data_IF_655512184596
#
_entry.id   IF_655512184596
#
_cell.length_a   1.000
_cell.length_b   1.000
_cell.length_c   1.000
_cell.angle_alpha   90.00
_cell.angle_beta   90.00
_cell.angle_gamma   90.00
#
_symmetry.space_group_name_H-M   'P 1'
#
loop_
_entity.id
_entity.type
_entity.pdbx_description
1 polymer ?
#
# COMPACT_ATOMS: atom_id res chain seq x y z
N UNK A 1 -59.22 -7.39 -11.00
CA UNK A 1 -58.45 -6.39 -12.15
C UNK A 1 -57.16 -6.13 -11.71
N UNK A 2 -56.25 -5.78 -12.71
CA UNK A 2 -54.84 -5.05 -12.63
C UNK A 2 -54.12 -6.67 -12.29
N UNK A 3 -53.35 -7.79 -13.48
CA UNK A 3 -52.02 -8.17 -13.28
C UNK A 3 -51.53 -8.34 -14.89
N UNK A 4 -50.13 -7.90 -14.96
CA UNK A 4 -49.19 -8.28 -15.58
C UNK A 4 -49.06 -8.85 -17.27
N UNK A 5 -48.24 -9.08 -18.11
CA UNK A 5 -45.95 -8.44 -18.00
C UNK A 5 -46.24 -8.35 -19.47
N UNK A 6 -45.02 -7.86 -19.74
CA UNK A 6 -43.69 -8.16 -20.53
C UNK A 6 -44.10 -8.49 -22.07
N UNK A 7 -43.24 -7.52 -22.93
CA UNK A 7 -42.03 -8.28 -24.22
C UNK A 7 -41.72 -7.05 -25.06
N UNK A 8 -40.35 -6.83 -25.05
CA UNK A 8 -39.46 -7.02 -26.17
C UNK A 8 -39.71 -7.30 -27.06
N UNK A 9 -38.50 -6.97 -27.67
CA UNK A 9 -38.53 -7.32 -29.41
C UNK A 9 -39.35 -6.93 -30.43
N UNK A 10 -39.31 -5.27 -30.94
CA UNK A 10 -38.86 -5.20 -32.32
C UNK A 10 -38.16 -5.65 -32.46
N UNK A 11 -37.03 -6.65 -33.15
CA UNK A 11 -37.82 -7.07 -34.15
C UNK A 11 -37.00 -6.03 -35.97
N UNK A 12 -36.93 -6.73 -36.62
CA UNK A 12 -36.13 -5.80 -38.24
C UNK A 12 -34.94 -5.90 -37.93
N UNK A 13 -34.19 -6.63 -38.55
CA UNK A 13 -34.21 -7.40 -39.92
C UNK A 13 -32.35 -7.94 -40.17
N UNK A 14 -32.89 -8.75 -40.90
CA UNK A 14 -31.45 -10.37 -41.36
C UNK A 14 -31.74 -11.33 -40.30
N UNK A 15 -32.59 -12.06 -40.83
CA UNK A 15 -32.43 -13.73 -41.12
C UNK A 15 -32.55 -14.27 -42.08
N UNK A 16 -31.64 -15.41 -42.71
CA UNK A 16 -31.87 -16.08 -43.50
C UNK A 16 -30.77 -15.86 -44.85
N UNK A 17 -29.65 -16.38 -44.43
CA UNK A 17 -28.98 -16.95 -45.50
C UNK A 17 -27.58 -17.90 -44.81
N UNK A 18 -27.80 -18.76 -44.31
CA UNK A 18 -26.55 -20.00 -44.04
C UNK A 18 -27.30 -21.32 -44.15
N UNK A 19 -27.68 -22.48 -44.68
CA UNK A 19 -27.56 -23.32 -44.08
C UNK A 19 -26.86 -24.66 -44.15
N UNK A 20 -27.18 -25.11 -42.61
CA UNK A 20 -27.00 -26.46 -42.23
C UNK A 20 -25.73 -27.28 -43.01
N UNK A 21 -24.28 -26.57 -41.61
CA UNK A 21 -23.33 -27.37 -42.16
C UNK A 21 -23.00 -28.47 -40.89
N UNK A 22 -23.17 -29.44 -40.59
CA UNK A 22 -23.42 -30.71 -39.97
C UNK A 22 -21.84 -30.63 -39.12
N UNK A 23 -21.81 -29.93 -38.39
CA UNK A 23 -20.43 -29.54 -37.91
C UNK A 23 -19.99 -31.36 -37.03
N UNK A 24 -20.65 -31.88 -37.19
CA UNK A 24 -20.24 -33.55 -36.31
C UNK A 24 -20.01 -34.34 -37.81
N UNK A 25 -19.32 -34.11 -38.95
CA UNK A 25 -18.98 -35.17 -40.25
C UNK A 25 -17.95 -34.63 -40.23
N UNK A 26 -17.15 -33.99 -39.44
CA UNK A 26 -15.11 -33.78 -39.22
C UNK A 26 -14.98 -34.25 -38.28
N UNK A 27 -15.51 -35.24 -37.63
CA UNK A 27 -14.83 -36.39 -36.80
C UNK A 27 -14.41 -37.59 -37.54
N UNK A 28 -13.18 -37.27 -38.23
CA UNK A 28 -12.55 -38.29 -38.29
C UNK A 28 -11.83 -39.47 -37.71
N UNK A 29 -11.58 -39.96 -37.51
CA UNK A 29 -10.98 -41.26 -36.58
C UNK A 29 -9.38 -40.80 -36.18
N UNK A 30 -9.62 -40.07 -35.71
CA UNK A 30 -7.99 -40.07 -34.13
C UNK A 30 -8.25 -40.37 -33.12
N UNK A 31 -9.28 -41.38 -32.61
CA UNK A 31 -9.63 -41.63 -31.21
C UNK A 31 -8.22 -42.61 -31.03
N UNK A 32 -7.12 -42.33 -31.16
CA UNK A 32 -6.04 -43.18 -30.43
C UNK A 32 -4.74 -42.41 -29.66
N UNK A 33 -4.88 -41.62 -29.31
CA UNK A 33 -3.98 -41.21 -28.02
C UNK A 33 -4.32 -40.57 -26.90
N UNK A 34 -4.59 -41.21 -25.78
CA UNK A 34 -5.02 -40.20 -23.82
C UNK A 34 -3.78 -39.58 -23.68
N UNK A 35 -4.09 -38.60 -23.88
CA UNK A 35 -2.73 -37.64 -22.90
C UNK A 35 -3.69 -36.17 -23.12
N UNK A 36 -4.42 -36.05 -22.98
CA UNK A 36 -5.18 -34.29 -22.83
C UNK A 36 -5.99 -34.25 -21.81
N UNK A 37 -5.97 -34.68 -20.46
CA UNK A 37 -6.64 -34.78 -19.23
C UNK A 37 -5.76 -34.51 -18.18
N UNK A 38 -4.91 -33.15 -18.10
CA UNK A 38 -4.34 -33.19 -16.70
C UNK A 38 -3.03 -31.77 -17.02
N UNK A 39 -3.72 -31.10 -18.69
CA UNK A 39 -2.98 -29.61 -18.24
C UNK A 39 -3.50 -28.33 -18.02
N UNK A 40 -4.94 -28.33 -17.99
CA UNK A 40 -6.00 -27.20 -18.43
C UNK A 40 -6.57 -26.69 -16.99
N UNK A 41 -6.27 -27.64 -15.43
CA UNK A 41 -6.66 -27.30 -14.77
C UNK A 41 -5.33 -26.87 -13.09
N UNK A 42 -4.71 -26.60 -13.85
CA UNK A 42 -3.26 -25.95 -13.03
C UNK A 42 -2.56 -24.81 -13.42
N UNK A 43 -4.26 -23.85 -13.32
CA UNK A 43 -4.01 -22.62 -13.21
C UNK A 43 -3.61 -22.33 -11.47
N UNK A 44 -2.14 -22.56 -11.15
CA UNK A 44 -1.66 -22.77 -9.83
C UNK A 44 -2.72 -21.60 -8.84
N UNK A 45 -3.23 -22.27 -7.85
CA UNK A 45 -3.93 -21.02 -6.90
C UNK A 45 -3.19 -20.07 -6.31
N UNK A 46 -1.86 -19.95 -6.11
CA UNK A 46 -1.03 -19.10 -5.81
C UNK A 46 -1.04 -18.09 -7.33
N UNK A 47 -0.76 -18.51 -8.58
CA UNK A 47 -1.05 -17.32 -9.59
C UNK A 47 -2.00 -17.05 -9.59
N UNK A 48 -3.43 -17.63 -9.13
CA UNK A 48 -4.87 -16.96 -8.92
C UNK A 48 -5.16 -15.57 -7.78
N UNK A 49 -4.26 -16.22 -7.07
CA UNK A 49 -4.16 -15.25 -5.49
C UNK A 49 -3.57 -14.36 -6.11
N UNK A 50 -2.44 -14.02 -7.11
CA UNK A 50 -1.00 -13.00 -7.25
C UNK A 50 -2.13 -12.15 -8.02
N UNK A 51 -3.14 -12.66 -9.31
CA UNK A 51 -3.57 -12.10 -10.18
C UNK A 51 -4.61 -11.36 -9.17
N UNK A 52 -5.35 -11.72 -8.38
CA UNK A 52 -6.40 -10.98 -7.12
C UNK A 52 -5.72 -10.32 -6.56
N UNK A 53 -4.64 -10.33 -6.09
CA UNK A 53 -4.24 -9.34 -5.35
C UNK A 53 -3.87 -8.22 -6.16
N UNK A 54 -3.20 -8.24 -7.84
CA UNK A 54 -2.56 -7.25 -8.19
C UNK A 54 -4.08 -6.42 -9.00
N UNK A 55 -5.20 -7.12 -8.90
CA UNK A 55 -6.70 -6.73 -9.41
C UNK A 55 -6.71 -5.91 -8.23
N UNK A 56 -6.75 -6.09 -7.22
CA UNK A 56 -7.36 -4.88 -5.67
C UNK A 56 -6.33 -3.67 -5.75
N UNK A 57 -4.78 -4.06 -5.85
CA UNK A 57 -3.93 -2.91 -6.01
C UNK A 57 -4.53 -1.84 -6.73
N UNK A 58 -4.98 -2.34 -8.19
CA UNK A 58 -5.23 -1.12 -9.25
C UNK A 58 -6.92 -0.34 -8.53
N UNK A 59 -7.38 -1.52 -7.87
CA UNK A 59 -8.76 -0.86 -7.76
C UNK A 59 -8.57 0.03 -6.69
N UNK A 60 -7.46 -0.20 -5.37
CA UNK A 60 -7.28 0.73 -4.56
C UNK A 60 -6.51 1.91 -5.18
N UNK A 61 -5.51 1.78 -6.32
CA UNK A 61 -5.29 3.17 -6.81
C UNK A 61 -6.34 3.69 -7.71
N UNK A 62 -6.94 3.06 -8.26
CA UNK A 62 -7.74 3.94 -8.85
C UNK A 62 -9.11 4.59 -8.13
N UNK A 63 -8.93 4.08 -6.83
CA UNK A 63 -9.80 5.08 -5.53
C UNK A 63 -9.37 6.51 -4.79
N UNK A 64 -8.06 6.34 -5.48
CA UNK A 64 -7.04 7.67 -4.44
C UNK A 64 -8.09 8.80 -5.39
N UNK A 65 -8.35 9.82 -4.57
CA UNK A 65 -8.64 11.19 -5.54
C UNK A 65 -7.13 11.50 -6.56
N UNK A 66 -8.05 12.25 -7.77
CA UNK A 66 -6.60 12.41 -8.44
C UNK A 66 -5.82 13.77 -8.04
N UNK A 67 -6.37 14.65 -7.21
CA UNK A 67 -5.67 15.35 -6.41
C UNK A 67 -4.67 15.16 -5.72
N UNK A 68 -4.99 14.32 -4.71
CA UNK A 68 -4.32 13.39 -4.46
C UNK A 68 -3.26 12.88 -4.70
N UNK A 69 -3.35 11.95 -6.04
CA UNK A 69 -2.33 11.98 -6.95
C UNK A 69 -1.00 12.31 -7.41
N UNK A 70 -2.13 13.70 -7.80
CA UNK A 70 -0.70 15.36 -8.21
C UNK A 70 -0.35 15.70 -7.63
N UNK A 71 -0.74 15.56 -5.86
CA UNK A 71 -0.14 16.16 -4.61
C UNK A 71 1.07 15.38 -5.03
N UNK A 72 0.69 13.90 -4.28
CA UNK A 72 2.15 13.24 -4.28
C UNK A 72 2.72 12.80 -5.20
N UNK A 73 2.79 13.18 -6.20
CA UNK A 73 3.72 13.37 -7.70
C UNK A 73 4.81 14.77 -7.35
N UNK A 74 3.58 15.65 -6.97
CA UNK A 74 4.31 17.25 -7.08
C UNK A 74 5.32 17.14 -5.88
N UNK A 75 4.84 16.24 -4.96
CA UNK A 75 5.90 16.39 -3.55
C UNK A 75 7.29 15.58 -3.66
N UNK A 76 6.90 14.52 -4.05
CA UNK A 76 7.68 13.56 -4.83
C UNK A 76 9.16 14.50 -5.94
N UNK A 77 8.17 15.41 -6.95
CA UNK A 77 9.35 16.20 -7.72
C UNK A 77 10.03 17.14 -6.27
N UNK A 78 9.27 18.03 -5.52
CA UNK A 78 10.23 18.54 -4.60
C UNK A 78 11.33 18.22 -3.98
N UNK A 79 10.63 16.91 -3.78
CA UNK A 79 11.92 16.20 -2.82
C UNK A 79 13.40 15.88 -3.50
N UNK A 80 12.86 15.33 -5.46
CA UNK A 80 13.82 14.76 -6.09
C UNK A 80 14.35 16.75 -6.56
N UNK A 81 14.40 17.35 -6.16
CA UNK A 81 14.83 19.35 -6.92
C UNK A 81 15.52 19.22 -6.10
N UNK A 82 14.80 19.24 -4.65
CA UNK A 82 16.16 19.64 -3.27
C UNK A 82 15.19 20.88 -2.71
N UNK A 83 13.89 20.97 -3.25
CA UNK A 83 13.28 22.20 -3.31
C UNK A 83 12.57 22.44 -2.10
N UNK A 84 13.46 23.10 -0.90
CA UNK A 84 12.92 23.07 0.49
C UNK A 84 11.60 24.14 0.36
N UNK A 85 11.38 25.31 -0.50
CA UNK A 85 10.11 25.85 -0.23
C UNK A 85 9.12 25.25 -0.60
N UNK A 86 8.30 24.18 -1.25
CA UNK A 86 7.83 24.05 -2.26
C UNK A 86 7.28 22.18 -1.36
N UNK A 87 8.23 21.65 -0.49
CA UNK A 87 8.73 20.52 0.42
C UNK A 87 8.04 21.12 2.06
N UNK A 88 8.41 22.28 2.03
CA UNK A 88 7.36 23.18 3.45
C UNK A 88 6.32 23.78 3.27
N UNK A 89 5.85 23.66 2.08
CA UNK A 89 4.33 24.28 1.55
C UNK A 89 3.44 22.69 1.78
N UNK A 90 3.97 21.80 1.24
CA UNK A 90 3.56 20.54 0.94
C UNK A 90 3.29 20.06 2.44
N UNK A 91 4.52 20.17 3.25
CA UNK A 91 3.72 19.74 4.62
C UNK A 91 3.64 20.36 5.62
N UNK A 92 3.23 21.65 5.68
CA UNK A 92 2.67 22.55 6.52
C UNK A 92 1.03 22.96 6.39
N UNK A 93 1.16 22.65 4.82
CA UNK A 93 -0.43 23.32 4.50
C UNK A 93 -0.97 22.32 3.12
N UNK A 94 -0.33 21.69 2.51
CA UNK A 94 -0.76 20.69 1.20
C UNK A 94 -1.02 19.55 2.11
N UNK A 95 -0.80 18.94 2.51
CA UNK A 95 -0.63 17.35 3.35
C UNK A 95 -2.22 17.67 4.54
N UNK A 96 -2.29 18.61 5.35
CA UNK A 96 -3.33 18.73 6.06
C UNK A 96 -4.22 19.35 5.37
N UNK A 97 -4.21 20.41 4.62
CA UNK A 97 -6.05 20.67 3.36
C UNK A 97 -6.49 19.13 3.18
N UNK A 98 -5.26 18.82 2.51
CA UNK A 98 -5.67 17.04 1.64
C UNK A 98 -6.49 16.19 2.60
N UNK A 99 -5.76 16.39 3.67
CA UNK A 99 -6.06 15.16 5.43
C UNK A 99 -7.09 15.72 5.15
N UNK A 100 -7.57 16.84 5.81
CA UNK A 100 -9.04 17.07 6.45
C UNK A 100 -10.19 17.07 5.32
N UNK A 101 -9.94 17.37 4.22
CA UNK A 101 -11.05 17.63 2.97
C UNK A 101 -11.30 15.43 2.62
N UNK A 102 -10.12 14.40 2.10
CA UNK A 102 -10.04 13.16 2.14
C UNK A 102 -10.16 11.93 2.81
N UNK A 103 -9.55 12.66 3.89
CA UNK A 103 -8.78 11.60 5.06
C UNK A 103 -8.98 11.51 6.33
N UNK A 104 -9.74 12.46 6.38
CA UNK A 104 -9.71 13.10 7.85
C UNK A 104 -10.37 11.55 9.32
N UNK A 105 -11.05 11.07 8.86
CA UNK A 105 -11.15 9.46 9.57
C UNK A 105 -11.10 8.68 8.91
N UNK A 106 -10.06 8.50 7.77
CA UNK A 106 -10.02 7.25 7.42
C UNK A 106 -8.04 7.32 7.04
N UNK A 107 -7.82 6.41 7.06
CA UNK A 107 -5.79 6.50 6.61
C UNK A 107 -6.04 7.20 4.70
N UNK A 108 -4.76 7.17 4.95
CA UNK A 108 -4.39 7.73 3.65
C UNK A 108 -3.68 6.56 2.87
N UNK A 109 -3.28 6.51 1.17
CA UNK A 109 -2.74 5.04 0.53
C UNK A 109 -1.89 5.11 1.31
N UNK A 110 -1.66 3.10 1.57
CA UNK A 110 -0.34 2.77 1.27
C UNK A 110 0.55 2.77 0.57
N UNK A 111 1.71 2.63 0.99
CA UNK A 111 3.20 3.38 0.14
C UNK A 111 3.17 2.17 -0.86
N UNK A 112 2.84 1.55 -0.46
CA UNK A 112 2.53 -0.05 -2.09
C UNK A 112 1.66 0.62 -2.78
N UNK A 113 0.81 1.36 -2.85
CA UNK A 113 -0.04 1.41 -3.84
C UNK A 113 0.20 2.85 -4.42
N UNK A 114 0.60 3.84 -3.77
CA UNK A 114 1.46 4.81 -4.22
C UNK A 114 2.63 4.85 -5.26
N UNK A 115 3.64 3.65 -4.78
CA UNK A 115 4.94 3.33 -5.56
C UNK A 115 4.75 3.29 -6.53
N UNK A 116 4.01 3.28 -7.56
CA UNK A 116 4.21 3.25 -9.29
C UNK A 116 3.93 5.14 -9.73
N UNK A 117 3.80 5.53 -8.82
CA UNK A 117 3.49 7.32 -9.12
C UNK A 117 4.81 7.73 -8.89
N UNK A 118 5.79 7.65 -7.83
CA UNK A 118 7.09 8.04 -7.45
C UNK A 118 8.06 7.21 -7.96
N UNK A 119 8.20 6.20 -9.32
CA UNK A 119 8.88 5.32 -9.66
C UNK A 119 9.96 4.91 -8.70
N UNK A 120 8.89 3.93 -7.89
CA UNK A 120 9.50 3.06 -6.44
C UNK A 120 10.67 3.91 -5.84
N UNK A 121 10.91 5.23 -5.61
CA UNK A 121 11.82 6.04 -5.07
C UNK A 121 11.39 5.77 -3.37
N UNK A 122 12.92 4.39 -2.87
CA UNK A 122 12.56 4.14 -1.22
C UNK A 122 12.36 5.37 -0.43
N UNK A 123 13.43 6.58 -1.07
CA UNK A 123 13.73 7.66 0.08
C UNK A 123 12.31 8.64 0.32
N UNK A 124 11.91 8.75 -1.00
CA UNK A 124 10.88 9.13 -0.47
C UNK A 124 9.51 7.95 -0.44
N UNK A 125 9.46 7.28 -0.37
CA UNK A 125 7.74 5.94 0.09
C UNK A 125 8.85 6.25 1.68
N UNK A 126 9.44 6.01 2.41
CA UNK A 126 9.83 6.64 3.54
C UNK A 126 9.65 7.79 4.37
N UNK A 127 9.86 8.79 3.46
CA UNK A 127 9.45 10.04 3.96
C UNK A 127 7.76 9.71 3.63
N UNK A 128 6.85 9.34 3.15
CA UNK A 128 5.91 9.45 2.74
C UNK A 128 4.95 8.83 4.02
N UNK A 129 6.14 7.01 3.79
CA UNK A 129 5.19 5.99 5.30
C UNK A 129 5.48 7.07 6.50
N UNK A 130 6.20 7.83 7.13
CA UNK A 130 6.66 9.22 8.17
C UNK A 130 5.41 9.47 8.58
N UNK A 131 5.13 10.34 7.71
CA UNK A 131 3.70 10.93 7.30
C UNK A 131 2.14 10.66 7.68
N UNK A 132 1.75 9.46 6.83
CA UNK A 132 0.87 8.30 6.68
C UNK A 132 0.79 8.13 8.72
N UNK A 133 1.81 7.54 9.06
CA UNK A 133 2.29 7.06 10.83
C UNK A 133 1.84 8.36 11.49
N UNK A 134 2.47 9.87 11.36
CA UNK A 134 1.93 10.55 11.75
C UNK A 134 0.67 10.98 11.60
N UNK A 135 0.01 10.66 10.58
CA UNK A 135 -1.45 10.92 10.34
C UNK A 135 -2.57 10.11 11.43
N UNK A 136 -1.69 8.83 11.37
CA UNK A 136 -2.45 7.54 12.08
C UNK A 136 -2.32 7.75 13.36
N UNK A 137 -1.41 8.41 14.04
CA UNK A 137 -1.17 8.35 15.64
C UNK A 137 -1.94 10.05 15.72
N UNK A 138 -2.02 10.82 14.97
CA UNK A 138 -3.03 12.03 15.51
C UNK A 138 -4.15 12.26 15.35
N UNK A 139 -4.66 11.25 14.25
CA UNK A 139 -6.08 11.15 13.97
C UNK A 139 -6.90 10.15 14.33
N UNK A 140 -6.32 8.94 14.36
CA UNK A 140 -6.72 7.62 14.28
C UNK A 140 -5.86 6.43 15.85
N UNK A 141 -6.82 5.56 16.16
CA UNK A 141 -5.90 4.71 17.09
C UNK A 141 -4.60 4.14 16.33
N UNK A 142 -3.84 4.00 16.87
CA UNK A 142 -2.98 2.74 16.12
C UNK A 142 -3.09 1.73 16.88
N UNK A 143 -2.64 0.79 15.68
CA UNK A 143 -3.16 -0.83 16.08
C UNK A 143 -1.73 -1.05 16.78
N UNK A 144 -1.33 -2.25 16.80
CA UNK A 144 -0.17 -3.15 17.40
C UNK A 144 0.79 -2.71 16.10
N UNK A 145 0.50 -3.34 15.29
CA UNK A 145 1.03 -3.49 13.82
C UNK A 145 1.09 -1.84 13.31
N UNK A 146 1.02 -0.95 13.24
CA UNK A 146 0.73 -0.17 13.27
C UNK A 146 2.20 0.86 13.98
N UNK A 147 2.58 0.31 15.49
CA UNK A 147 3.72 0.41 16.12
C UNK A 147 4.73 -0.14 16.35
N UNK A 148 4.98 -1.54 15.47
CA UNK A 148 6.16 -1.75 14.67
C UNK A 148 6.33 -1.67 13.13
N UNK A 149 5.45 -0.74 12.33
CA UNK A 149 5.99 -0.65 11.54
C UNK A 149 6.35 1.26 10.79
N UNK A 150 5.84 1.71 12.09
CA UNK A 150 6.30 3.03 12.26
C UNK A 150 7.46 3.18 12.92
N UNK A 151 8.13 2.16 13.69
CA UNK A 151 9.09 2.68 14.42
C UNK A 151 10.18 1.85 13.22
N UNK A 152 9.77 0.37 12.84
CA UNK A 152 11.07 0.52 11.46
C UNK A 152 10.75 1.29 10.64
N UNK A 153 9.87 1.78 9.90
CA UNK A 153 10.32 3.31 9.24
C UNK A 153 11.53 3.95 9.89
N UNK A 154 10.90 4.61 10.98
CA UNK A 154 11.86 5.35 11.66
C UNK A 154 13.49 4.57 11.93
N UNK A 155 13.22 3.08 11.84
CA UNK A 155 14.86 2.85 11.87
C UNK A 155 15.31 3.28 10.35
N UNK A 156 14.77 3.03 9.37
CA UNK A 156 15.01 3.26 7.74
C UNK A 156 15.68 4.10 7.64
N UNK A 157 14.88 5.27 8.23
CA UNK A 157 14.94 6.50 7.54
C UNK A 157 16.21 6.86 8.57
N UNK A 158 16.20 6.66 9.54
CA UNK A 158 17.63 6.66 10.45
C UNK A 158 19.23 6.27 9.62
N UNK A 159 18.87 4.73 9.46
CA UNK A 159 19.90 3.87 8.56
C UNK A 159 20.44 4.23 7.14
N UNK A 160 19.39 5.40 6.44
CA UNK A 160 19.69 6.00 5.45
C UNK A 160 20.14 6.95 5.67
N UNK A 161 20.05 8.09 6.88
CA UNK A 161 20.65 8.84 6.73
C UNK A 161 22.15 9.02 7.74
N UNK A 162 22.20 8.50 8.30
CA UNK A 162 23.68 8.01 9.49
C UNK A 162 24.46 6.60 8.38
N UNK A 163 24.11 5.41 7.17
CA UNK A 163 24.97 5.16 6.89
C UNK A 163 25.68 5.35 5.39
N UNK A 164 24.79 6.75 5.06
CA UNK A 164 25.56 7.28 3.61
C UNK A 164 26.73 7.80 3.70
N UNK A 165 27.86 6.82 2.64
CA UNK A 165 28.83 7.63 1.88
C UNK A 165 29.74 9.43 2.51
N UNK A 166 27.99 10.02 2.57
CA UNK A 166 28.57 11.36 2.87
C UNK A 166 27.46 12.28 3.15
N UNK A 167 27.15 13.83 2.95
CA UNK A 167 26.03 13.96 3.55
C UNK A 167 24.86 13.96 2.54
N UNK A 168 23.78 13.37 3.31
CA UNK A 168 22.48 13.18 2.01
C UNK A 168 21.89 14.34 1.32
N UNK A 169 22.08 14.31 0.29
CA UNK A 169 21.32 15.69 -0.78
C UNK A 169 20.07 15.58 -0.43
N UNK A 170 19.28 15.65 0.89
CA UNK A 170 17.79 15.77 1.14
C UNK A 170 18.06 16.99 2.36
N UNK A 171 17.51 17.80 2.12
CA UNK A 171 16.83 19.35 2.67
C UNK A 171 15.09 19.02 2.96
N UNK A 172 14.96 18.78 4.52
CA UNK A 172 13.85 18.90 5.01
C UNK A 172 13.88 20.04 5.88
N UNK A 173 12.37 20.75 5.68
CA UNK A 173 12.03 21.89 6.71
C UNK A 173 12.21 21.75 8.02
N UNK A 174 12.78 22.53 8.82
CA UNK A 174 13.00 22.32 10.37
C UNK A 174 12.03 21.61 11.22
N UNK A 175 10.66 22.38 11.11
CA UNK A 175 10.05 21.57 11.76
C UNK A 175 9.41 19.25 11.98
N UNK A 176 9.51 20.02 10.56
CA UNK A 176 9.37 18.47 9.90
C UNK A 176 10.58 17.66 10.52
N UNK A 177 11.98 17.92 10.71
CA UNK A 177 13.18 17.27 11.04
C UNK A 177 12.92 16.99 12.75
N UNK A 178 12.48 18.29 13.75
CA UNK A 178 12.38 18.07 14.68
C UNK A 178 10.99 17.04 15.01
N UNK A 179 10.12 17.12 14.70
CA UNK A 179 8.88 16.46 14.59
C UNK A 179 9.55 14.91 13.87
N UNK A 180 10.09 14.34 13.40
CA UNK A 180 10.69 13.25 13.27
C UNK A 180 11.53 12.65 14.42
N UNK A 181 12.21 13.60 15.32
CA UNK A 181 13.02 13.22 15.99
C UNK A 181 12.52 12.89 17.25
N UNK A 182 11.31 14.15 17.42
CA UNK A 182 10.65 13.67 18.77
C UNK A 182 9.51 12.45 18.91
N UNK A 183 9.31 11.88 17.70
CA UNK A 183 8.38 11.11 17.24
C UNK A 183 9.36 9.70 17.92
N UNK A 184 10.35 9.65 17.33
CA UNK A 184 11.66 8.32 17.43
C UNK A 184 11.61 8.33 18.78
N UNK A 185 12.21 9.66 19.69
CA UNK A 185 12.51 9.43 20.95
C UNK A 185 11.12 8.47 21.96
N UNK A 186 9.80 9.38 21.55
CA UNK A 186 8.61 9.16 22.06
C UNK A 186 8.59 7.53 21.71
N UNK A 187 8.52 6.80 20.41
CA UNK A 187 8.42 5.29 20.22
C UNK A 187 9.40 4.59 20.70
N UNK A 188 10.58 5.11 21.27
CA UNK A 188 12.06 4.55 21.74
C UNK A 188 11.58 4.61 23.26
N UNK A 189 11.03 5.63 23.89
CA UNK A 189 11.25 5.70 25.22
C UNK A 189 9.74 4.93 25.52
N UNK A 190 8.58 4.85 24.57
CA UNK A 190 7.24 4.08 24.79
C UNK A 190 7.72 2.48 25.28
N UNK A 191 8.56 2.01 23.93
CA UNK A 191 9.39 0.52 24.04
C UNK A 191 10.50 -0.21 25.03
N UNK A 192 11.04 1.21 25.42
CA UNK A 192 11.76 0.68 26.76
C UNK A 192 10.88 0.71 28.07
N UNK A 193 10.10 1.63 27.72
CA UNK A 193 8.91 1.55 29.05
C UNK A 193 8.18 0.49 29.16
N UNK A 194 7.85 -0.16 27.62
CA UNK A 194 7.12 -1.87 27.54
C UNK A 194 7.49 -2.24 27.76
N UNK A 195 8.89 -2.69 27.65
CA UNK A 195 10.04 -3.92 28.20
C UNK A 195 10.42 -3.72 29.24
N UNK A 196 10.49 -2.97 30.11
CA UNK A 196 10.44 -2.97 31.69
C UNK A 196 9.26 -3.54 32.49
N UNK A 197 8.02 -3.09 31.98
CA UNK A 197 7.10 -3.53 32.46
C UNK A 197 6.59 -4.87 32.10
N UNK A 198 7.39 -6.55 32.23
CA UNK A 198 7.41 -7.57 32.22
C UNK A 198 6.06 -8.02 32.92
N UNK A 199 5.83 -7.48 34.09
CA UNK A 199 4.97 -8.33 35.45
C UNK A 199 3.23 -7.77 35.29
N UNK A 200 3.08 -7.22 34.22
CA UNK A 200 2.00 -7.06 33.83
C UNK A 200 1.82 -7.18 32.18
N UNK A 201 2.11 -8.34 31.69
CA UNK A 201 1.96 -8.36 30.14
C UNK A 201 1.13 -10.34 30.42
N UNK A 202 0.67 -10.34 29.03
CA UNK A 202 0.31 -11.54 28.83
C UNK A 202 1.22 -12.61 28.26
N UNK A 203 1.29 -13.72 27.97
CA UNK A 203 1.75 -14.65 27.82
C UNK A 203 2.23 -14.83 25.96
N UNK A 204 1.21 -13.93 25.69
CA UNK A 204 1.20 -13.71 23.88
C UNK A 204 2.43 -12.61 24.12
N UNK A 205 2.16 -11.33 25.14
CA UNK A 205 3.09 -10.33 24.93
C UNK A 205 4.56 -10.72 24.95
N UNK A 206 4.60 -11.62 25.96
CA UNK A 206 5.88 -12.11 26.47
C UNK A 206 6.74 -13.20 25.38
N UNK A 207 5.63 -13.87 24.84
CA UNK A 207 6.31 -14.52 23.28
C UNK A 207 7.27 -13.45 22.53
N UNK A 208 6.87 -12.66 22.15
CA UNK A 208 6.21 -11.21 21.44
C UNK A 208 7.85 -10.95 22.20
N UNK A 209 7.67 -10.13 22.64
CA UNK A 209 9.15 -10.02 23.83
C UNK A 209 10.99 -11.04 23.85
N UNK A 210 10.53 -12.07 23.61
CA UNK A 210 11.15 -13.25 23.85
C UNK A 210 11.42 -13.92 22.02
N UNK A 211 10.69 -13.58 21.14
CA UNK A 211 10.94 -12.92 19.78
C UNK A 211 11.68 -11.95 19.46
N UNK A 212 11.22 -11.09 20.03
CA UNK A 212 11.57 -9.39 19.73
C UNK A 212 12.87 -9.72 19.46
N UNK A 213 13.92 -10.24 18.98
CA UNK A 213 15.35 -9.89 18.54
C UNK A 213 15.33 -9.66 17.73
N UNK A 214 13.79 -9.08 16.62
CA UNK A 214 13.69 -8.06 15.79
C UNK A 214 13.59 -6.67 15.79
N UNK A 215 13.44 -6.58 17.35
CA UNK A 215 13.36 -5.08 17.53
C UNK A 215 14.86 -4.67 17.88
N UNK A 216 15.87 -5.26 18.56
CA UNK A 216 16.72 -5.39 18.87
C UNK A 216 17.99 -5.24 17.18
N UNK A 217 17.01 -5.16 16.13
CA UNK A 217 17.88 -4.94 14.80
C UNK A 217 18.25 -3.55 14.17
N UNK A 218 17.79 -2.67 15.17
CA UNK A 218 18.05 -1.13 15.14
C UNK A 218 19.46 -0.94 15.87
N UNK A 219 20.49 -1.05 14.71
CA UNK A 219 21.64 -0.75 15.22
C UNK A 219 22.35 0.26 16.43
N UNK A 220 20.84 1.82 16.52
CA UNK A 220 21.05 2.37 17.86
C UNK A 220 20.61 2.31 18.77
N UNK A 221 20.62 0.88 19.29
CA UNK A 221 19.91 0.09 20.21
C UNK A 221 20.97 -0.51 21.21
N UNK A 222 22.44 -0.62 20.17
CA UNK A 222 23.60 -1.03 21.02
C UNK A 222 25.00 -0.24 21.77
#
# INVERSE_FOLDING_TARGET
MSSQRMALWAAEEIDEELHDVDVNLAIGNYAQNGLYDDAQSRINEATLLAVQQQMAQQAAFAQIPDVVKRFIVHFHQAVLDNNLAEITVAYESGWNKLTEKYYAKTEWPEAEIIAPLVNDDQLFLILYRELYYRHVYSRLQPNIDDRFHSYENSCELFNYLLNSDGPVPLELPEQWLWDIVDEFIYQFQSFCVWRAKVKAKSDEELLMLADGARCDTCPLVH
#
